data_IF_500224817109
#
_entry.id   IF_500224817109
#
_cell.length_a   1.000
_cell.length_b   1.000
_cell.length_c   1.000
_cell.angle_alpha   90.00
_cell.angle_beta   90.00
_cell.angle_gamma   90.00
#
_symmetry.space_group_name_H-M   'P 1'
#
loop_
_entity.id
_entity.type
_entity.pdbx_description
1 polymer ?
#
# COMPACT_ATOMS: atom_id res chain seq x y z
N UNK A 1 21.17 -8.05 27.12
CA UNK A 1 19.81 -7.25 26.16
C UNK A 1 20.56 -7.73 24.88
N UNK A 2 19.48 -8.11 23.76
CA UNK A 2 19.17 -7.72 23.13
C UNK A 2 17.59 -8.12 22.10
N UNK A 3 16.98 -9.02 23.19
CA UNK A 3 15.63 -10.02 22.38
C UNK A 3 14.47 -9.03 21.94
N UNK A 4 14.05 -7.54 22.57
CA UNK A 4 13.12 -7.10 22.39
C UNK A 4 13.44 -6.29 20.82
N UNK A 5 14.78 -5.94 20.17
CA UNK A 5 14.63 -4.90 19.25
C UNK A 5 14.63 -6.28 17.63
N UNK A 6 14.59 -7.25 18.28
CA UNK A 6 14.77 -8.36 17.07
C UNK A 6 13.06 -8.53 16.62
N UNK A 7 12.28 -8.52 17.43
CA UNK A 7 10.61 -8.84 17.25
C UNK A 7 10.32 -7.50 16.17
N UNK A 8 10.89 -6.06 16.74
CA UNK A 8 9.78 -4.96 16.12
C UNK A 8 10.83 -4.73 14.71
N UNK A 9 12.17 -5.50 14.35
CA UNK A 9 12.45 -5.45 13.29
C UNK A 9 12.06 -6.37 12.14
N UNK A 10 11.10 -7.45 12.63
CA UNK A 10 10.55 -8.96 12.02
C UNK A 10 8.75 -7.83 11.28
N UNK A 11 8.42 -7.12 12.70
CA UNK A 11 7.27 -6.71 11.88
C UNK A 11 7.02 -5.33 11.22
N UNK A 12 8.02 -4.83 11.47
CA UNK A 12 8.50 -3.36 10.27
C UNK A 12 8.67 -4.17 8.43
N UNK A 13 9.43 -5.07 8.76
CA UNK A 13 9.56 -5.82 7.65
C UNK A 13 8.05 -6.98 6.74
N UNK A 14 7.42 -7.65 7.70
CA UNK A 14 6.09 -7.64 7.84
C UNK A 14 5.07 -7.23 6.75
N UNK A 15 4.56 -5.94 7.73
CA UNK A 15 4.33 -4.93 7.11
C UNK A 15 4.82 -4.19 5.93
N UNK A 16 5.89 -4.18 5.68
CA UNK A 16 6.52 -3.47 4.55
C UNK A 16 5.86 -4.22 3.16
N UNK A 17 6.24 -5.73 3.47
CA UNK A 17 5.52 -6.70 2.59
C UNK A 17 3.93 -6.96 2.24
N UNK A 18 3.28 -6.47 3.19
CA UNK A 18 2.02 -6.34 3.19
C UNK A 18 2.16 -5.51 2.54
N UNK A 19 2.37 -4.28 2.42
CA UNK A 19 2.15 -3.11 2.25
C UNK A 19 2.57 -3.06 0.29
N UNK A 20 3.49 -3.59 -0.05
CA UNK A 20 4.27 -3.94 -1.51
C UNK A 20 2.47 -4.95 -2.10
N UNK A 21 2.20 -5.79 -1.34
CA UNK A 21 1.47 -6.73 -2.13
C UNK A 21 0.21 -5.90 -2.75
N UNK A 22 -0.28 -5.31 -1.88
CA UNK A 22 -1.33 -4.18 -2.02
C UNK A 22 -1.10 -3.14 -2.68
N UNK A 23 0.17 -2.66 -3.05
CA UNK A 23 0.36 -1.99 -4.23
C UNK A 23 0.29 -2.63 -5.28
N UNK A 24 0.48 -3.88 -5.44
CA UNK A 24 0.70 -4.74 -6.55
C UNK A 24 -1.02 -5.14 -7.00
N UNK A 25 -1.71 -5.05 -5.82
CA UNK A 25 -2.80 -5.38 -6.11
C UNK A 25 -3.86 -4.14 -6.59
N UNK A 26 -3.25 -3.68 -6.18
CA UNK A 26 -4.23 -2.07 -6.65
C UNK A 26 -3.57 -1.33 -7.94
N UNK A 27 -2.60 -1.51 -8.52
CA UNK A 27 -2.11 -1.49 -9.75
C UNK A 27 -2.57 -2.62 -10.91
N UNK A 28 -2.89 -4.05 -10.08
CA UNK A 28 -3.41 -4.78 -11.29
C UNK A 28 -5.18 -4.37 -11.26
N UNK A 29 -5.61 -4.18 -10.02
CA UNK A 29 -7.20 -3.86 -10.29
C UNK A 29 -7.63 -2.44 -10.88
N UNK A 30 -6.49 -1.14 -10.67
CA UNK A 30 -6.99 0.10 -11.31
C UNK A 30 -6.48 0.55 -12.60
N UNK A 31 -5.06 -0.30 -12.70
CA UNK A 31 -3.87 0.04 -13.56
C UNK A 31 -3.53 1.89 -13.62
N UNK A 32 -3.14 1.76 -12.07
CA UNK A 32 -2.34 2.91 -11.82
C UNK A 32 -1.39 3.19 -11.68
N UNK A 33 -0.46 3.95 -11.48
CA UNK A 33 1.06 3.79 -11.26
C UNK A 33 1.40 3.42 -10.07
N UNK A 34 2.05 2.15 -9.51
CA UNK A 34 2.35 1.61 -8.38
C UNK A 34 3.25 2.84 -7.66
N UNK A 35 3.57 3.93 -8.04
CA UNK A 35 3.86 5.91 -7.29
C UNK A 35 2.55 5.90 -6.49
N UNK A 36 1.49 6.01 -7.49
CA UNK A 36 0.31 6.69 -6.92
C UNK A 36 -0.98 5.64 -5.86
N UNK A 37 -0.47 4.25 -6.12
CA UNK A 37 -1.22 3.15 -5.65
C UNK A 37 -0.48 3.11 -3.94
N UNK A 38 1.06 3.37 -3.97
CA UNK A 38 1.92 3.30 -2.65
C UNK A 38 1.62 4.65 -2.02
N UNK A 39 0.90 6.13 -2.63
CA UNK A 39 1.23 7.12 -2.04
C UNK A 39 -0.40 7.32 -1.50
N UNK A 40 -1.69 6.82 -1.89
CA UNK A 40 -3.04 6.20 -1.66
C UNK A 40 -2.62 5.33 -0.76
N UNK A 41 -1.78 4.39 -0.35
CA UNK A 41 -1.92 3.18 0.52
C UNK A 41 -1.34 3.97 1.80
N UNK A 42 -0.60 5.18 1.93
CA UNK A 42 -0.06 5.74 2.55
C UNK A 42 -0.78 6.87 3.12
N UNK A 43 -1.93 7.53 2.61
CA UNK A 43 -2.64 8.19 2.22
C UNK A 43 -4.01 7.77 3.28
N UNK A 44 -4.30 6.57 3.12
CA UNK A 44 -5.79 6.07 3.16
C UNK A 44 -5.69 4.91 4.12
N UNK A 45 -4.15 3.88 3.98
CA UNK A 45 -4.02 2.40 4.75
C UNK A 45 -4.67 1.56 3.61
N UNK A 46 -4.77 0.58 4.34
CA UNK A 46 -5.65 -0.94 3.40
C UNK A 46 -6.85 -0.69 3.38
N UNK A 47 -7.26 0.96 2.76
CA UNK A 47 -8.83 1.43 2.63
C UNK A 47 -9.39 0.70 1.65
N UNK A 48 -9.33 -0.69 1.01
CA UNK A 48 -9.59 -1.18 -0.46
C UNK A 48 -10.88 -0.29 -0.85
N UNK A 49 -12.10 -0.31 -0.79
CA UNK A 49 -13.19 0.16 -1.13
C UNK A 49 -12.64 1.74 -1.91
N UNK A 50 -11.87 2.78 -0.85
CA UNK A 50 -11.33 3.86 -1.09
C UNK A 50 -10.54 4.31 -2.00
N UNK A 51 -9.38 3.40 -1.71
CA UNK A 51 -8.29 3.40 -2.52
C UNK A 51 -8.85 3.15 -4.52
N UNK A 52 -9.55 1.63 -4.43
CA UNK A 52 -10.21 1.72 -5.72
C UNK A 52 -10.87 2.97 -6.13
N UNK A 53 -11.68 3.68 -5.27
CA UNK A 53 -12.21 4.75 -5.85
C UNK A 53 -11.49 5.91 -6.21
N UNK A 54 -10.28 6.80 -5.20
CA UNK A 54 -9.52 7.16 -5.62
C UNK A 54 -8.61 6.82 -6.66
N UNK A 55 -8.67 5.43 -7.00
CA UNK A 55 -7.37 5.33 -8.17
C UNK A 55 -8.13 5.20 -9.44
N UNK A 56 -9.38 4.81 -9.46
CA UNK A 56 -10.17 4.89 -10.45
C UNK A 56 -10.59 6.73 -10.84
N UNK A 57 -10.75 7.45 -10.29
CA UNK A 57 -10.52 9.09 -9.70
C UNK A 57 -9.39 9.62 -10.80
N UNK A 58 -8.42 8.91 -10.18
CA UNK A 58 -7.30 9.30 -11.06
C UNK A 58 -6.83 9.19 -12.15
N UNK A 59 -7.62 7.98 -12.66
CA UNK A 59 -7.61 7.33 -13.72
C UNK A 59 -8.18 8.46 -15.12
N UNK A 60 -9.22 9.33 -14.24
CA UNK A 60 -10.41 10.00 -15.21
C UNK A 60 -9.89 11.75 -15.31
N UNK A 61 -8.59 11.96 -14.36
CA UNK A 61 -8.27 13.43 -14.38
C UNK A 61 -6.82 13.75 -15.15
N UNK A 62 -6.61 12.49 -16.06
CA UNK A 62 -5.47 12.43 -16.97
C UNK A 62 -5.65 12.22 -18.40
#
# INVERSE_FOLDING_TARGET
MDTAMKRKADKVSRVAKGQELEVEHLVEVTDVDPKQARTLLRRHGADWPKLKDQAEALKKED
#
